data_IF_672107963295
#
_entry.id   IF_672107963295
#
_cell.length_a   1.000
_cell.length_b   1.000
_cell.length_c   1.000
_cell.angle_alpha   90.00
_cell.angle_beta   90.00
_cell.angle_gamma   90.00
#
_symmetry.space_group_name_H-M   'P 1'
#
loop_
_entity.id
_entity.type
_entity.pdbx_description
1 polymer ?
#
# COMPACT_ATOMS: atom_id res chain seq x y z
N UNK A 1 -9.76 -7.01 -16.67
CA UNK A 1 -8.25 -6.35 -16.83
C UNK A 1 -8.82 -5.20 -15.87
N UNK A 2 -9.72 -4.05 -16.20
CA UNK A 2 -9.33 -3.08 -15.36
C UNK A 2 -10.62 -3.03 -14.41
N UNK A 3 -11.42 -3.61 -14.38
CA UNK A 3 -12.63 -3.90 -12.90
C UNK A 3 -11.46 -4.55 -12.44
N UNK A 4 -10.60 -5.65 -12.34
CA UNK A 4 -9.74 -6.09 -11.71
C UNK A 4 -8.82 -5.24 -11.21
N UNK A 5 -7.94 -4.49 -11.47
CA UNK A 5 -7.55 -3.32 -11.18
C UNK A 5 -7.90 -2.04 -10.30
N UNK A 6 -8.99 -1.88 -10.58
CA UNK A 6 -10.09 -1.37 -9.58
C UNK A 6 -10.21 -1.87 -8.27
N UNK A 7 -10.69 -2.57 -8.13
CA UNK A 7 -10.48 -3.32 -7.46
C UNK A 7 -9.59 -3.69 -6.37
N UNK A 8 -8.23 -4.60 -6.95
CA UNK A 8 -7.01 -4.33 -6.57
C UNK A 8 -6.70 -2.53 -5.75
N UNK A 9 -6.61 -1.56 -6.13
CA UNK A 9 -6.25 -0.34 -5.93
C UNK A 9 -7.44 -0.26 -4.92
N UNK A 10 -8.56 -0.35 -5.02
CA UNK A 10 -9.60 -0.25 -3.60
C UNK A 10 -8.91 -0.70 -2.66
N UNK A 11 -8.65 -1.84 -3.11
CA UNK A 11 -8.11 -2.46 -1.66
C UNK A 11 -6.86 -2.26 -0.88
N UNK A 12 -6.14 -1.85 -1.38
CA UNK A 12 -5.02 -1.14 -1.62
C UNK A 12 -5.21 -0.23 -0.18
N UNK A 13 -5.65 1.11 -1.27
CA UNK A 13 -6.09 2.65 -0.05
C UNK A 13 -6.89 2.02 1.29
N UNK A 14 -8.42 1.09 1.01
CA UNK A 14 -8.72 1.11 1.96
C UNK A 14 -8.01 0.33 3.15
N UNK A 15 -6.93 -0.56 2.83
CA UNK A 15 -6.36 -1.35 3.80
C UNK A 15 -5.64 -0.38 4.32
N UNK A 16 -4.60 0.30 3.79
CA UNK A 16 -4.12 1.37 4.23
C UNK A 16 -4.50 2.29 5.01
N UNK A 17 -5.82 2.71 4.59
CA UNK A 17 -6.65 3.76 5.65
C UNK A 17 -7.05 2.94 6.76
N UNK A 18 -7.86 1.98 6.34
CA UNK A 18 -8.02 1.34 8.11
C UNK A 18 -6.69 1.18 9.49
N UNK A 19 -5.66 0.72 8.55
CA UNK A 19 -4.00 0.27 9.05
C UNK A 19 -3.92 1.54 10.12
N UNK A 20 -4.41 3.05 9.11
CA UNK A 20 -3.51 3.57 9.60
C UNK A 20 -5.03 4.69 10.77
N UNK A 21 -6.01 4.39 10.39
CA UNK A 21 -7.09 4.52 11.92
C UNK A 21 -6.80 3.38 13.13
N UNK A 22 -6.72 2.36 12.96
CA UNK A 22 -6.08 1.88 13.79
C UNK A 22 -5.05 2.32 15.16
N UNK A 23 -3.98 2.45 14.00
CA UNK A 23 -2.56 3.28 14.81
C UNK A 23 -3.32 4.39 15.54
N UNK A 24 -4.39 5.48 15.82
CA UNK A 24 -4.92 6.40 16.19
C UNK A 24 -6.41 5.60 17.03
N UNK A 25 -6.54 4.48 17.40
CA UNK A 25 -7.64 3.78 18.45
C UNK A 25 -8.80 3.89 17.69
N UNK A 26 -9.33 4.76 16.38
CA UNK A 26 -10.40 4.74 16.11
C UNK A 26 -11.12 3.55 16.08
N UNK A 27 -12.53 3.65 16.20
CA UNK A 27 -13.45 2.49 16.26
C UNK A 27 -13.66 1.94 14.89
N UNK A 28 -14.01 0.69 15.60
CA UNK A 28 -14.57 0.15 14.06
C UNK A 28 -15.35 0.86 13.34
N UNK A 29 -16.81 1.00 13.50
CA UNK A 29 -17.95 1.75 13.06
C UNK A 29 -17.48 3.05 11.98
N UNK A 30 -16.46 4.10 12.61
CA UNK A 30 -15.52 5.06 12.41
C UNK A 30 -14.90 5.05 10.95
N UNK A 31 -14.37 4.11 11.58
CA UNK A 31 -13.71 3.26 10.21
C UNK A 31 -14.06 2.74 8.94
N UNK A 32 -15.35 2.11 9.25
CA UNK A 32 -15.75 1.85 7.81
C UNK A 32 -16.26 2.82 7.44
N UNK A 33 -17.13 3.87 8.24
CA UNK A 33 -17.47 5.08 6.95
C UNK A 33 -16.26 6.17 6.57
N UNK A 34 -15.18 5.92 6.26
CA UNK A 34 -14.33 6.26 5.98
C UNK A 34 -13.39 5.52 4.45
N UNK A 35 -13.96 4.01 4.69
CA UNK A 35 -14.18 2.88 3.57
C UNK A 35 -14.50 3.67 1.80
N UNK A 36 -13.47 4.07 0.77
CA UNK A 36 -13.41 3.58 -0.09
C UNK A 36 -14.66 2.79 -0.90
N UNK A 37 -15.96 3.08 -1.60
CA UNK A 37 -16.87 2.07 -2.36
C UNK A 37 -17.58 1.25 -1.38
N UNK A 38 -18.67 0.61 -1.95
CA UNK A 38 -19.65 -0.25 -1.04
C UNK A 38 -18.82 -2.16 -1.41
N UNK A 39 -17.23 -1.90 -1.90
CA UNK A 39 -17.31 -3.62 -1.72
C UNK A 39 -16.35 -3.81 -0.54
N UNK A 40 -17.01 -4.62 0.11
CA UNK A 40 -16.21 -5.16 1.79
C UNK A 40 -15.41 -6.56 0.98
N UNK A 41 -14.25 -6.38 1.75
CA UNK A 41 -13.02 -7.41 1.53
C UNK A 41 -12.58 -8.12 3.18
N UNK A 42 -12.53 -8.96 3.05
CA UNK A 42 -12.63 -10.10 4.57
C UNK A 42 -11.36 -9.51 5.51
N UNK A 43 -9.88 -9.95 4.49
CA UNK A 43 -8.76 -8.77 5.34
C UNK A 43 -8.97 -7.23 5.67
N UNK A 44 -10.02 -6.47 5.26
CA UNK A 44 -10.62 -5.47 5.70
C UNK A 44 -11.24 -5.08 6.73
N UNK A 45 -12.30 -5.94 6.52
CA UNK A 45 -12.91 -6.48 7.70
C UNK A 45 -12.41 -6.85 9.11
N UNK A 46 -11.46 -7.57 8.97
CA UNK A 46 -10.68 -8.47 9.95
C UNK A 46 -9.14 -7.24 10.19
N UNK A 47 -8.56 -6.45 9.55
CA UNK A 47 -8.14 -5.34 10.05
C UNK A 47 -8.87 -4.41 10.79
N UNK A 48 -10.48 -3.86 10.33
CA UNK A 48 -11.07 -3.13 11.66
C UNK A 48 -11.50 -3.65 12.34
N UNK A 49 -12.35 -4.95 12.46
CA UNK A 49 -12.67 -5.59 14.10
C UNK A 49 -11.22 -5.95 14.64
N UNK A 50 -10.12 -6.40 14.41
CA UNK A 50 -9.24 -6.30 15.38
C UNK A 50 -8.86 -4.92 16.47
N UNK A 51 -8.57 -6.03 17.81
CA UNK A 51 -8.36 -5.28 18.95
C UNK A 51 -7.46 -4.04 18.73
N UNK A 52 -6.76 -4.12 18.19
CA UNK A 52 -4.91 -3.61 18.47
C UNK A 52 -4.63 -3.35 17.11
N UNK A 53 -3.43 -2.48 17.47
CA UNK A 53 -2.97 -2.41 15.80
C UNK A 53 -2.07 -3.50 15.58
N UNK A 54 -1.39 -4.02 16.96
CA UNK A 54 -0.58 -5.34 16.57
C UNK A 54 -1.33 -6.29 15.98
N UNK A 55 -2.61 -6.69 16.27
CA UNK A 55 -3.67 -7.95 15.62
C UNK A 55 -3.82 -7.37 14.36
N UNK A 56 -4.49 -5.82 14.06
CA UNK A 56 -4.23 -5.54 12.63
C UNK A 56 -3.19 -5.75 11.74
N UNK A 57 -2.10 -5.97 12.24
CA UNK A 57 -0.74 -6.13 11.33
C UNK A 57 -0.85 -7.44 11.21
N UNK A 58 -1.01 -8.25 12.32
CA UNK A 58 -0.37 -9.90 12.03
C UNK A 58 -2.13 -10.07 11.26
N UNK A 59 -3.23 -9.71 10.74
CA UNK A 59 -4.32 -10.05 10.21
C UNK A 59 -3.84 -9.91 8.52
N UNK A 60 -2.72 -8.83 7.97
CA UNK A 60 -2.25 -8.50 6.95
C UNK A 60 -0.74 -9.56 6.79
N UNK A 61 -0.38 -9.73 8.12
CA UNK A 61 1.00 -10.36 7.37
C UNK A 61 0.66 -12.09 7.31
N UNK A 62 -0.79 -12.49 7.73
CA UNK A 62 -0.72 -13.73 7.60
C UNK A 62 -1.93 -13.77 5.83
N UNK A 63 -2.02 -12.47 5.44
CA UNK A 63 -2.63 -12.45 3.89
C UNK A 63 -1.25 -12.67 2.99
N UNK A 64 -2.32 -13.09 2.01
CA UNK A 64 -0.90 -12.67 0.61
C UNK A 64 -0.62 -11.28 0.12
N UNK A 65 -1.27 -10.26 0.79
CA UNK A 65 -1.40 -8.95 -0.06
C UNK A 65 0.26 -8.52 -0.08
N UNK A 66 1.13 -9.36 0.99
CA UNK A 66 2.55 -8.87 0.98
C UNK A 66 3.33 -9.22 0.43
N UNK A 67 2.95 -10.30 -0.43
CA UNK A 67 3.89 -12.13 -1.38
C UNK A 67 4.48 -12.47 -0.22
N UNK A 68 3.96 -12.71 1.23
CA UNK A 68 4.97 -13.30 2.45
C UNK A 68 5.83 -12.51 3.02
N UNK A 69 5.94 -11.07 2.88
CA UNK A 69 6.67 -9.93 3.87
C UNK A 69 6.00 -9.85 4.79
N UNK A 70 6.62 -10.16 6.44
CA UNK A 70 6.29 -10.15 7.13
C UNK A 70 6.95 -8.87 8.19
N UNK A 71 6.23 -7.97 8.42
CA UNK A 71 6.48 -6.81 9.41
C UNK A 71 5.81 -6.75 10.49
N UNK A 72 6.17 -6.10 11.33
CA UNK A 72 5.90 -5.93 12.88
C UNK A 72 5.48 -4.19 13.28
N UNK A 73 6.05 -3.15 12.74
CA UNK A 73 5.99 -1.77 12.29
C UNK A 73 4.91 -1.54 11.31
N UNK A 74 3.67 -0.55 11.26
CA UNK A 74 3.03 -0.24 10.85
C UNK A 74 3.78 0.25 8.89
N UNK A 75 5.20 0.81 9.00
CA UNK A 75 5.98 1.49 8.36
C UNK A 75 6.34 0.98 8.01
N UNK A 76 6.75 -0.31 7.80
CA UNK A 76 7.26 -1.25 7.09
C UNK A 76 6.19 -1.83 6.21
N UNK A 77 5.46 -2.38 6.73
CA UNK A 77 3.88 -3.20 6.93
C UNK A 77 3.72 -1.98 5.40
N UNK A 78 3.18 -1.12 5.74
CA UNK A 78 2.75 0.09 4.43
C UNK A 78 3.87 0.21 3.59
N UNK A 79 5.00 0.08 3.36
CA UNK A 79 6.01 0.04 2.52
C UNK A 79 6.41 -1.20 1.70
N UNK A 80 6.06 -2.47 2.25
CA UNK A 80 5.87 -3.73 1.88
C UNK A 80 4.35 -3.51 0.67
N UNK A 81 3.40 -3.23 1.27
CA UNK A 81 2.34 -3.17 0.50
C UNK A 81 2.54 -2.07 -0.66
N UNK A 82 3.51 -1.38 -0.46
CA UNK A 82 3.45 0.46 -1.97
C UNK A 82 4.54 -0.52 -2.69
N UNK A 83 5.26 -1.46 -1.73
CA UNK A 83 6.53 -2.06 -3.12
C UNK A 83 5.37 -3.16 -3.94
N UNK A 84 4.79 -4.29 -3.07
CA UNK A 84 3.87 -4.90 -3.43
C UNK A 84 2.49 -3.98 -4.84
N UNK A 85 2.36 -3.35 -4.57
CA UNK A 85 1.44 -2.29 -5.40
C UNK A 85 2.04 -2.10 -6.97
N UNK A 86 3.59 -1.82 -6.74
CA UNK A 86 4.45 -1.20 -7.73
C UNK A 86 4.60 -2.43 -8.90
N UNK A 87 4.63 -3.48 -8.28
CA UNK A 87 5.04 -4.92 -8.84
C UNK A 87 4.01 -5.35 -9.33
N UNK A 88 2.74 -5.14 -9.02
CA UNK A 88 1.47 -5.58 -9.46
C UNK A 88 0.23 -4.62 -10.68
N UNK A 89 1.42 -3.20 -10.25
CA UNK A 89 1.08 -2.35 -11.70
C UNK A 89 2.16 -2.54 -12.92
N UNK A 90 3.43 -2.41 -12.88
CA UNK A 90 4.17 -3.12 -13.16
C UNK A 90 4.09 -4.39 -14.11
N UNK A 91 3.36 -5.46 -13.58
CA UNK A 91 3.14 -6.36 -14.13
C UNK A 91 1.73 -5.83 -15.60
N UNK A 92 1.12 -5.11 -15.01
CA UNK A 92 0.18 -4.79 -16.25
C UNK A 92 0.27 -4.09 -17.47
N UNK A 93 1.75 -3.13 -17.39
CA UNK A 93 1.82 -2.69 -18.51
C UNK A 93 2.39 -3.78 -19.70
N UNK A 94 2.27 -5.15 -19.09
CA UNK A 94 2.47 -6.57 -20.07
C UNK A 94 1.78 -7.09 -20.44
N UNK A 95 0.43 -6.88 -19.78
CA UNK A 95 -0.50 -7.48 -20.01
C UNK A 95 -1.81 -7.16 -21.03
N UNK A 96 -1.70 -5.81 -20.96
CA UNK A 96 -2.65 -5.28 -22.05
C UNK A 96 -2.37 -3.75 -22.64
N UNK A 97 -0.97 -4.24 -23.74
CA UNK A 97 0.12 -3.46 -24.21
C UNK A 97 -0.74 -1.81 -24.88
N UNK A 98 -1.93 -2.24 -25.44
CA UNK A 98 -2.68 -1.36 -26.19
C UNK A 98 -3.90 -1.04 -25.52
N UNK A 99 -4.49 -1.28 -24.07
CA UNK A 99 -5.31 -1.41 -23.46
C UNK A 99 -5.59 0.04 -22.25
N UNK A 100 -6.57 0.49 -21.72
CA UNK A 100 -6.42 1.47 -20.70
C UNK A 100 -5.22 0.91 -19.43
N UNK A 101 -5.22 -0.37 -19.38
CA UNK A 101 -4.80 -1.08 -18.19
C UNK A 101 -3.15 -0.49 -18.14
N UNK A 102 -2.73 -0.83 -19.31
CA UNK A 102 -1.19 -0.25 -19.01
C UNK A 102 -1.39 1.20 -18.82
N UNK A 103 -2.22 2.32 -19.67
CA UNK A 103 -1.95 3.46 -18.63
C UNK A 103 -1.88 3.40 -17.84
N UNK A 104 -2.66 2.49 -17.09
CA UNK A 104 -2.83 3.06 -15.47
C UNK A 104 -2.15 2.73 -14.98
N UNK A 105 -1.61 1.56 -15.08
CA UNK A 105 -0.35 0.71 -14.45
C UNK A 105 0.65 1.55 -14.30
N UNK A 106 1.16 2.50 -15.58
CA UNK A 106 1.90 3.60 -15.99
C UNK A 106 2.36 4.99 -15.19
N UNK A 107 0.74 5.08 -14.78
CA UNK A 107 0.66 6.15 -14.12
C UNK A 107 0.60 6.22 -12.47
N UNK A 108 0.45 4.52 -11.90
CA UNK A 108 0.63 4.39 -10.43
C UNK A 108 2.15 4.02 -10.65
N UNK A 109 3.09 3.51 -11.63
CA UNK A 109 4.82 2.98 -11.28
C UNK A 109 4.96 4.70 -11.39
N UNK A 110 4.36 5.53 -11.86
CA UNK A 110 5.09 7.12 -12.33
C UNK A 110 4.86 8.20 -10.57
N UNK A 111 3.72 8.02 -9.99
CA UNK A 111 3.60 8.40 -9.03
C UNK A 111 4.42 7.42 -7.72
N UNK A 112 4.85 7.05 -7.83
CA UNK A 112 6.06 5.98 -7.32
C UNK A 112 7.46 6.70 -7.46
N UNK A 113 7.69 6.57 -8.44
CA UNK A 113 8.77 7.10 -9.20
C UNK A 113 9.01 8.94 -8.60
N UNK A 114 7.80 9.63 -8.64
CA UNK A 114 7.68 10.76 -8.27
C UNK A 114 8.58 10.78 -7.04
N UNK A 115 7.59 9.62 -5.67
CA UNK A 115 7.72 10.14 -4.39
C UNK A 115 9.50 9.54 -4.00
N UNK A 116 9.34 8.61 -5.00
CA UNK A 116 11.02 8.43 -5.03
C UNK A 116 12.14 9.57 -4.77
N UNK A 117 12.03 9.76 -5.61
CA UNK A 117 12.57 10.89 -6.33
C UNK A 117 12.89 12.53 -5.13
N UNK A 118 11.39 12.50 -4.69
CA UNK A 118 11.12 13.40 -3.87
C UNK A 118 12.00 13.45 -2.59
N UNK A 119 12.06 11.89 -1.97
CA UNK A 119 12.84 11.58 -1.12
C UNK A 119 14.13 11.65 -1.02
N UNK A 120 15.09 11.36 -2.23
CA UNK A 120 16.20 11.61 -2.45
C UNK A 120 16.60 12.88 -2.36
N UNK A 121 16.10 13.80 -3.14
CA UNK A 121 15.96 15.46 -3.27
C UNK A 121 16.21 15.30 -1.75
N UNK A 122 15.35 15.57 -0.87
CA UNK A 122 15.01 15.44 0.26
C UNK A 122 16.22 15.23 1.28
N UNK A 123 16.68 14.59 1.08
CA UNK A 123 17.73 13.58 1.83
C UNK A 123 18.55 14.34 1.24
N UNK A 124 19.06 14.64 -0.05
CA UNK A 124 20.40 15.50 -0.38
C UNK A 124 20.09 16.82 0.11
N UNK A 125 19.39 17.41 0.45
CA UNK A 125 19.03 18.80 0.84
C UNK A 125 18.96 19.03 2.49
N UNK A 126 18.84 17.71 3.20
CA UNK A 126 18.91 18.29 4.49
C UNK A 126 20.07 17.54 5.27
N UNK A 127 20.96 16.44 4.19
CA UNK A 127 22.70 15.77 4.76
C UNK A 127 21.89 15.22 6.20
N UNK A 128 20.48 15.13 6.64
CA UNK A 128 20.56 13.60 8.14
C UNK A 128 20.14 12.67 7.87
N UNK A 129 19.74 12.30 6.50
CA UNK A 129 19.96 10.71 6.53
C UNK A 129 20.53 10.10 6.00
N UNK A 130 21.10 8.59 6.29
CA UNK A 130 22.20 7.99 5.44
C UNK A 130 21.76 7.12 4.73
N UNK A 131 22.73 6.31 3.56
CA UNK A 131 22.22 6.47 2.24
C UNK A 131 21.58 4.76 2.57
N UNK A 132 22.08 4.01 3.49
CA UNK A 132 21.07 2.89 4.09
C UNK A 132 19.53 2.89 4.46
N UNK A 133 19.09 3.70 5.20
CA UNK A 133 17.63 4.33 5.76
C UNK A 133 16.96 4.87 4.24
N UNK A 134 17.90 5.87 3.29
CA UNK A 134 16.81 6.30 2.21
C UNK A 134 16.98 4.84 0.90
N UNK A 135 17.70 4.54 0.91
CA UNK A 135 17.41 2.97 0.39
C UNK A 135 16.46 2.34 0.65
N UNK A 136 16.20 1.70 1.94
CA UNK A 136 14.98 0.96 2.79
C UNK A 136 13.87 1.56 2.51
N UNK A 137 13.67 2.97 2.53
CA UNK A 137 12.73 3.64 2.14
C UNK A 137 12.59 3.77 0.84
N UNK A 138 13.31 3.35 0.10
CA UNK A 138 12.59 3.52 -1.52
C UNK A 138 11.75 2.51 -2.11
N UNK A 139 10.82 2.55 -2.59
CA UNK A 139 9.65 1.68 -3.37
C UNK A 139 10.37 1.13 -4.20
N UNK A 140 10.68 -0.22 -4.52
CA UNK A 140 11.71 -0.76 -5.77
C UNK A 140 10.82 -1.85 -5.79
N UNK A 141 10.58 -2.39 -6.93
CA UNK A 141 10.31 -3.55 -7.52
C UNK A 141 10.78 -4.35 -8.12
#
# INVERSE_FOLDING_TARGET
PFRQFIEEELRYENLRTALRLKKYDTGPEEIREQMTGQKTFDLIDEVINAENLEEAINAVNQSDETEGVQEDQLENLEHALETQRLRKALRMLHIEPLGITSILGYIVAKIIEVKNLRMLIRAKETKIQNLETIRKNLVMA
#
